data_IF_080892735030
#
_entry.id   IF_080892735030
#
_cell.length_a   1.000
_cell.length_b   1.000
_cell.length_c   1.000
_cell.angle_alpha   90.00
_cell.angle_beta   90.00
_cell.angle_gamma   90.00
#
_symmetry.space_group_name_H-M   'P 1'
#
loop_
_entity.id
_entity.type
_entity.pdbx_description
1 polymer ?
#
# COMPACT_ATOMS: atom_id res chain seq x y z
N UNK A 1 8.25 -14.14 -3.32
CA UNK A 1 7.85 -13.25 -4.44
C UNK A 1 6.59 -12.47 -4.29
N UNK A 2 7.04 -11.20 -3.22
CA UNK A 2 5.85 -10.66 -3.20
C UNK A 2 6.33 -9.16 -3.27
N UNK A 3 7.60 -9.21 -3.58
CA UNK A 3 8.30 -7.39 -3.84
C UNK A 3 8.85 -7.28 -5.03
N UNK A 4 8.93 -5.81 -5.48
CA UNK A 4 9.42 -5.75 -6.90
C UNK A 4 10.30 -4.13 -6.52
N UNK A 5 11.54 -4.21 -6.64
CA UNK A 5 11.94 -2.70 -6.41
C UNK A 5 12.73 -2.32 -8.22
N UNK A 6 12.29 -1.14 -8.38
CA UNK A 6 12.57 -0.84 -9.57
C UNK A 6 13.53 0.69 -9.42
N UNK A 7 14.20 1.46 -10.37
CA UNK A 7 14.81 2.70 -10.03
C UNK A 7 16.51 3.18 -10.02
N UNK A 8 17.05 3.61 -9.74
CA UNK A 8 18.20 4.49 -9.07
C UNK A 8 18.65 4.24 -7.27
N UNK A 9 19.86 4.11 -6.95
CA UNK A 9 19.77 4.41 -5.51
C UNK A 9 19.64 5.63 -4.91
N UNK A 10 18.95 6.72 -5.54
CA UNK A 10 18.65 8.20 -4.95
C UNK A 10 17.39 7.85 -5.30
N UNK A 11 16.42 7.65 -6.42
CA UNK A 11 15.35 7.74 -7.00
C UNK A 11 14.35 6.10 -7.35
N UNK A 12 13.83 5.40 -6.33
CA UNK A 12 13.58 3.90 -6.32
C UNK A 12 12.19 4.07 -6.04
N UNK A 13 11.52 2.90 -6.47
CA UNK A 13 10.19 2.19 -5.98
C UNK A 13 10.34 1.30 -5.73
N UNK A 14 9.45 0.94 -4.39
CA UNK A 14 8.89 -0.20 -3.75
C UNK A 14 7.90 -0.75 -3.97
N UNK A 15 7.35 -2.09 -3.71
CA UNK A 15 6.09 -2.31 -4.55
C UNK A 15 6.36 -4.05 -3.97
N UNK A 16 5.11 -4.06 -2.49
CA UNK A 16 5.14 -4.77 -1.71
C UNK A 16 3.96 -5.42 -1.86
N UNK A 17 3.31 -6.80 -2.39
CA UNK A 17 1.95 -6.64 -2.14
C UNK A 17 1.54 -8.99 -1.62
N UNK A 18 0.52 -8.68 -0.77
CA UNK A 18 0.08 -10.16 -0.35
C UNK A 18 -0.81 -10.58 -0.95
N UNK A 19 -0.60 -11.31 -2.25
CA UNK A 19 -1.75 -11.74 -2.85
C UNK A 19 -1.54 -13.33 -2.39
N UNK A 20 -2.74 -13.46 -1.36
CA UNK A 20 -3.11 -14.58 -0.85
C UNK A 20 -4.52 -15.07 -1.58
N UNK A 21 -4.32 -16.44 -2.06
CA UNK A 21 -5.89 -16.75 -3.13
C UNK A 21 -6.55 -17.29 -1.89
N UNK A 22 -7.43 -17.04 -1.19
CA UNK A 22 -8.38 -17.56 -0.18
C UNK A 22 -9.36 -18.91 -1.24
N UNK A 23 -9.60 -20.01 -1.47
CA UNK A 23 -10.31 -20.78 -1.60
C UNK A 23 -11.60 -21.02 -0.77
N UNK A 24 -13.00 -20.05 -1.25
CA UNK A 24 -13.96 -20.17 0.15
C UNK A 24 -14.57 -21.00 0.15
N UNK A 25 -14.66 -21.95 -0.57
CA UNK A 25 -15.60 -23.78 -0.38
C UNK A 25 -14.18 -24.49 0.35
N UNK A 26 -13.32 -24.32 0.39
CA UNK A 26 -12.04 -25.26 1.42
C UNK A 26 -11.33 -24.85 2.50
N UNK A 27 -12.03 -23.53 2.90
CA UNK A 27 -11.30 -23.07 4.09
C UNK A 27 -11.92 -23.47 5.95
N UNK A 28 -11.93 -24.32 6.36
CA UNK A 28 -12.42 -24.58 7.38
C UNK A 28 -12.33 -23.47 8.25
N UNK A 29 -13.63 -23.24 8.78
CA UNK A 29 -14.10 -21.48 9.38
C UNK A 29 -13.15 -21.38 10.51
N UNK A 30 -12.28 -21.69 10.89
CA UNK A 30 -10.97 -21.00 11.58
C UNK A 30 -10.02 -20.26 10.73
N UNK A 31 -10.08 -20.74 9.29
CA UNK A 31 -9.17 -19.79 8.44
C UNK A 31 -9.68 -18.78 8.30
N UNK A 32 -11.28 -18.42 7.61
CA UNK A 32 -11.48 -17.25 7.18
C UNK A 32 -11.46 -16.25 8.15
N UNK A 33 -11.14 -16.43 9.26
CA UNK A 33 -11.01 -15.12 10.04
C UNK A 33 -9.64 -14.92 10.51
N UNK A 34 -8.70 -15.22 9.55
CA UNK A 34 -7.37 -14.76 9.33
C UNK A 34 -6.99 -13.63 8.85
N UNK A 35 -7.42 -12.49 9.72
CA UNK A 35 -7.06 -10.96 9.20
C UNK A 35 -5.72 -11.07 9.72
N UNK A 36 -4.66 -12.00 8.62
CA UNK A 36 -2.89 -12.19 9.07
C UNK A 36 -2.77 -10.26 9.10
N UNK A 37 -2.37 -9.68 9.78
CA UNK A 37 -1.53 -8.58 9.89
C UNK A 37 -0.31 -9.32 9.92
N UNK A 38 0.95 -8.82 9.07
CA UNK A 38 1.76 -9.56 9.34
C UNK A 38 2.92 -8.17 9.26
N UNK A 39 4.09 -8.02 10.00
CA UNK A 39 5.20 -6.81 10.07
C UNK A 39 6.12 -7.07 8.92
N UNK A 40 6.38 -6.07 7.71
CA UNK A 40 7.36 -6.20 7.03
C UNK A 40 8.18 -5.55 8.07
N UNK A 41 9.81 -5.77 7.69
CA UNK A 41 10.86 -4.85 7.89
C UNK A 41 11.83 -4.92 6.92
N UNK A 42 11.62 -3.83 6.21
CA UNK A 42 11.88 -3.63 5.17
C UNK A 42 14.01 -2.91 5.53
N UNK A 43 15.18 -2.82 5.13
CA UNK A 43 16.19 -2.18 5.20
C UNK A 43 16.68 -2.32 4.31
N UNK A 44 16.94 -0.68 3.48
CA UNK A 44 17.75 -1.19 2.04
C UNK A 44 18.72 0.10 2.55
N UNK A 45 20.02 -0.91 2.21
CA UNK A 45 21.25 -0.92 2.79
C UNK A 45 22.20 -0.05 1.83
N UNK A 46 23.21 0.81 1.90
CA UNK A 46 24.42 1.34 1.03
C UNK A 46 23.56 2.47 0.10
N UNK A 47 22.70 3.10 0.89
CA UNK A 47 22.31 4.47 0.33
C UNK A 47 23.38 5.74 0.96
N UNK A 48 22.86 6.61 -0.21
CA UNK A 48 24.22 7.59 -0.17
C UNK A 48 23.62 8.67 1.21
N UNK A 49 24.26 8.82 1.92
CA UNK A 49 23.59 10.20 2.94
C UNK A 49 23.23 11.45 2.32
N UNK A 50 21.85 11.67 3.25
CA UNK A 50 21.02 12.63 3.27
C UNK A 50 19.57 12.41 3.15
N UNK A 51 19.13 14.03 3.29
CA UNK A 51 17.54 13.51 3.19
C UNK A 51 16.82 13.16 1.70
N UNK A 52 15.73 11.91 2.84
CA UNK A 52 14.88 11.57 1.41
C UNK A 52 13.65 11.63 1.72
N UNK A 53 12.42 11.93 0.86
CA UNK A 53 11.34 11.84 0.54
C UNK A 53 10.86 10.58 0.37
N UNK A 54 9.65 10.55 1.33
CA UNK A 54 8.88 9.00 1.35
C UNK A 54 7.12 9.59 0.79
N UNK A 55 7.00 8.77 -0.03
CA UNK A 55 5.72 8.89 -0.42
C UNK A 55 5.26 7.22 -0.07
N UNK A 56 4.33 6.72 0.65
CA UNK A 56 3.87 5.84 0.98
C UNK A 56 1.96 5.76 0.84
N UNK A 57 1.99 5.22 0.02
CA UNK A 57 0.48 4.42 -1.28
C UNK A 57 0.41 2.97 -0.60
N UNK A 58 -0.91 2.92 0.48
CA UNK A 58 -1.56 2.09 0.81
C UNK A 58 -3.02 1.46 0.02
N UNK A 59 -3.09 0.42 -0.47
CA UNK A 59 -4.34 0.19 -0.94
C UNK A 59 -4.62 -1.11 -0.06
N UNK A 60 -5.67 -1.62 0.43
CA UNK A 60 -6.02 -2.22 1.51
C UNK A 60 -7.74 -2.77 1.28
N UNK A 61 -8.47 -3.42 2.18
CA UNK A 61 -9.67 -3.47 2.74
C UNK A 61 -10.22 -2.38 3.24
N UNK A 62 -9.28 -1.79 3.94
CA UNK A 62 -9.63 -1.03 4.94
C UNK A 62 -9.05 0.30 3.95
N UNK A 63 -8.41 0.93 3.07
CA UNK A 63 -8.18 1.98 2.38
C UNK A 63 -8.40 1.82 0.93
N UNK A 64 -8.39 2.31 0.31
CA UNK A 64 -9.23 2.61 -1.32
C UNK A 64 -10.16 1.57 -1.81
N UNK A 65 -11.01 0.57 -1.03
CA UNK A 65 -11.40 -0.90 -1.14
C UNK A 65 -12.88 -0.14 -1.68
N UNK A 66 -12.82 0.34 -3.11
CA UNK A 66 -14.06 0.43 -4.23
C UNK A 66 -15.24 -0.34 -3.80
N UNK A 67 -14.81 -2.11 -3.73
CA UNK A 67 -16.15 -3.02 -3.99
C UNK A 67 -17.01 -2.37 -2.48
N UNK A 68 -16.69 -2.41 -1.17
CA UNK A 68 -17.35 -1.85 0.28
C UNK A 68 -17.70 -0.81 0.06
N UNK A 69 -17.52 0.61 -0.54
CA UNK A 69 -17.70 1.74 -1.01
C UNK A 69 -19.04 1.42 -1.97
N UNK A 70 -19.02 1.15 -2.93
CA UNK A 70 -20.08 0.75 -4.32
C UNK A 70 -21.25 -0.05 -3.66
N UNK A 71 -20.71 -1.30 -3.07
CA UNK A 71 -21.80 -1.71 -2.37
C UNK A 71 -22.96 -0.83 -1.07
N UNK A 72 -22.33 -0.06 -0.24
CA UNK A 72 -23.24 0.76 0.14
C UNK A 72 -24.58 1.96 -0.72
N UNK A 73 -23.50 2.49 -1.87
CA UNK A 73 -24.65 3.47 -2.52
C UNK A 73 -24.72 3.11 -3.99
N UNK A 74 -24.89 1.54 -4.14
CA UNK A 74 -25.95 1.13 -5.52
C UNK A 74 -27.07 1.02 -4.90
N UNK A 75 -27.67 1.39 -5.78
CA UNK A 75 -29.35 0.86 -5.81
C UNK A 75 -29.97 0.03 -7.35
N UNK A 76 -30.66 -0.35 -7.44
CA UNK A 76 -31.45 -1.57 -8.15
C UNK A 76 -31.30 -0.87 -9.58
N UNK A 77 -31.45 1.07 -9.67
CA UNK A 77 -30.82 1.18 -10.46
C UNK A 77 -29.96 1.98 -10.61
N UNK A 78 -28.69 1.54 -10.34
CA UNK A 78 -27.33 1.56 -10.22
C UNK A 78 -26.59 3.25 -9.25
N UNK A 79 -25.65 4.06 -9.95
CA UNK A 79 -25.42 5.12 -9.16
C UNK A 79 -25.14 6.16 -10.22
N UNK A 80 -26.47 7.21 -9.45
CA UNK A 80 -25.95 8.43 -10.18
C UNK A 80 -24.32 9.14 -10.32
N UNK A 81 -24.20 10.16 -10.97
CA UNK A 81 -22.99 10.43 -10.69
C UNK A 81 -22.30 11.44 -10.25
N UNK A 82 -23.03 12.01 -9.16
CA UNK A 82 -22.81 12.52 -7.75
C UNK A 82 -22.11 11.14 -6.90
N UNK A 83 -23.20 10.55 -7.27
CA UNK A 83 -22.40 9.16 -6.09
C UNK A 83 -21.53 8.16 -6.57
N UNK A 84 -20.99 8.31 -7.87
CA UNK A 84 -19.89 7.82 -8.74
C UNK A 84 -18.89 8.53 -8.30
N UNK A 85 -18.69 9.80 -8.90
CA UNK A 85 -17.79 10.81 -7.95
C UNK A 85 -17.20 10.80 -6.65
N UNK A 86 -18.14 10.60 -5.85
CA UNK A 86 -18.03 10.24 -4.53
C UNK A 86 -17.20 9.00 -3.85
N UNK A 87 -17.64 8.14 -4.69
CA UNK A 87 -16.91 6.85 -4.65
C UNK A 87 -15.79 6.70 -4.96
N UNK A 88 -15.17 7.20 -6.57
CA UNK A 88 -14.22 7.53 -7.04
C UNK A 88 -13.06 8.28 -5.89
N UNK A 89 -13.67 9.65 -5.39
CA UNK A 89 -12.59 10.07 -4.62
C UNK A 89 -12.18 9.24 -2.96
N UNK A 90 -12.88 8.33 -2.64
CA UNK A 90 -12.99 7.67 -1.70
C UNK A 90 -12.26 6.82 -1.95
N UNK A 91 -12.00 6.06 -3.20
CA UNK A 91 -11.11 4.85 -3.69
C UNK A 91 -9.67 4.66 -3.76
N UNK A 92 -9.23 6.21 -3.54
CA UNK A 92 -8.03 5.98 -3.81
C UNK A 92 -7.17 5.69 -2.95
N UNK A 93 -5.96 5.01 -2.66
CA UNK A 93 -4.57 4.61 -2.09
C UNK A 93 -4.74 5.54 -0.93
N UNK A 94 -4.81 4.93 0.53
CA UNK A 94 -4.08 5.97 1.52
C UNK A 94 -2.82 6.65 1.40
N UNK A 95 -2.43 7.57 1.31
CA UNK A 95 -0.92 8.56 1.21
C UNK A 95 -0.86 9.16 2.03
N UNK A 96 0.51 8.55 2.72
CA UNK A 96 1.69 9.27 3.96
C UNK A 96 2.54 9.66 3.04
N UNK A 97 2.96 10.58 3.34
CA UNK A 97 4.37 11.42 3.08
C UNK A 97 5.41 12.02 4.51
N UNK A 98 6.39 11.56 3.61
CA UNK A 98 7.14 12.08 5.38
C UNK A 98 8.71 12.14 4.34
N UNK A 99 9.49 12.53 5.40
CA UNK A 99 11.21 13.01 4.99
C UNK A 99 12.11 11.91 6.16
N UNK A 100 12.90 11.40 6.11
CA UNK A 100 13.68 11.10 6.85
C UNK A 100 15.11 11.28 6.39
N UNK A 101 15.90 11.70 7.52
CA UNK A 101 17.38 11.39 6.89
C UNK A 101 18.04 10.26 7.10
N UNK A 102 19.03 9.84 6.03
CA UNK A 102 19.32 8.63 5.83
C UNK A 102 21.14 8.73 6.07
N UNK A 103 21.96 8.18 6.54
CA UNK A 103 23.09 7.89 6.72
C UNK A 103 23.81 6.59 5.89
N UNK A 104 23.08 5.56 5.75
CA UNK A 104 23.42 4.67 5.00
C UNK A 104 22.99 3.59 5.01
N UNK A 105 21.57 3.29 5.50
CA UNK A 105 20.43 2.46 5.49
C UNK A 105 19.17 3.11 5.78
N UNK A 106 18.32 3.23 5.07
CA UNK A 106 16.53 3.33 5.34
C UNK A 106 15.89 2.32 5.90
N UNK A 107 15.24 2.21 6.74
CA UNK A 107 14.63 1.46 7.50
C UNK A 107 13.12 2.03 7.41
N UNK A 108 11.94 0.64 6.96
CA UNK A 108 10.90 0.90 6.92
C UNK A 108 10.05 -0.21 7.67
N UNK A 109 9.02 0.01 8.40
CA UNK A 109 8.34 -1.07 9.20
C UNK A 109 7.01 -0.91 8.74
N UNK A 110 6.59 -1.87 7.78
CA UNK A 110 5.38 -1.91 6.80
C UNK A 110 4.10 -3.00 7.73
N UNK A 111 2.82 -2.32 8.33
CA UNK A 111 2.14 -3.50 8.59
C UNK A 111 1.28 -3.96 7.53
N UNK A 112 1.68 -5.28 6.98
CA UNK A 112 1.08 -5.32 5.41
C UNK A 112 -0.51 -6.11 6.14
N UNK A 113 -1.78 -5.78 5.67
CA UNK A 113 -2.96 -6.43 5.91
C UNK A 113 -2.95 -7.41 4.57
N UNK A 114 -3.98 -8.49 4.79
CA UNK A 114 -3.67 -9.54 3.85
C UNK A 114 -4.40 -8.65 2.24
N UNK A 115 -3.81 -9.36 1.18
CA UNK A 115 -4.06 -8.60 0.16
C UNK A 115 -4.20 -7.47 -0.09
N UNK A 116 -3.13 -6.60 0.45
CA UNK A 116 -2.92 -5.80 0.58
C UNK A 116 -1.81 -5.39 -0.36
N UNK A 117 -1.36 -3.69 -0.95
CA UNK A 117 -0.78 -3.42 -1.63
C UNK A 117 -0.03 -2.44 -1.23
N UNK A 118 1.50 -2.11 -1.38
CA UNK A 118 2.13 -0.92 -0.73
C UNK A 118 3.02 -0.60 -1.68
N UNK A 119 2.93 0.39 -2.10
CA UNK A 119 3.82 1.38 -3.43
C UNK A 119 4.78 2.51 -2.44
N UNK A 120 5.99 2.31 -2.31
CA UNK A 120 6.86 3.32 -1.47
C UNK A 120 7.79 4.02 -2.83
N UNK A 121 7.93 5.39 -2.94
CA UNK A 121 8.39 5.54 -3.63
C UNK A 121 9.42 6.57 -2.50
N UNK A 122 10.76 6.38 -3.07
CA UNK A 122 12.08 7.05 -1.93
C UNK A 122 12.64 7.77 -2.93
N UNK A 123 13.17 9.17 -2.91
CA UNK A 123 13.51 10.07 -3.50
C UNK A 123 14.83 10.63 -2.63
N UNK A 124 16.04 10.89 -3.22
CA UNK A 124 16.73 11.68 -2.35
C UNK A 124 16.96 13.15 -2.91
N UNK A 125 16.78 14.34 -1.88
CA UNK A 125 16.77 15.72 -2.03
C UNK A 125 17.88 16.19 -2.82
N UNK A 126 17.92 17.30 -3.49
CA UNK A 126 19.47 17.52 -4.33
C UNK A 126 20.21 17.96 -2.78
N UNK A 127 21.40 17.42 -3.42
CA UNK A 127 22.60 18.23 -2.44
C UNK A 127 22.46 19.49 -2.55
N UNK A 128 22.33 20.88 -1.62
CA UNK A 128 22.24 22.38 -1.60
C UNK A 128 23.72 22.94 -1.79
#
# INVERSE_FOLDING_TARGET
>A
DTCIVTGTDSNFQILLYDAKHFNPYLALDNQMNMRATEMIHLNINALEDGMYKIKHFTLDKENGALFNLWRKHHTIHGMDKDSIDYVNRMSFPKLEVYDIDVTDTLTLNIKMITNGIHLIEVKRYPSS
#
